data_IF_234873901408
#
_entry.id   IF_234873901408
#
_cell.length_a   1.000
_cell.length_b   1.000
_cell.length_c   1.000
_cell.angle_alpha   90.00
_cell.angle_beta   90.00
_cell.angle_gamma   90.00
#
_symmetry.space_group_name_H-M   'P 1'
#
loop_
_entity.id
_entity.type
_entity.pdbx_description
1 polymer ?
#
# COMPACT_ATOMS: atom_id res chain seq x y z
N UNK A 1 -2.28 14.07 -1.21
CA UNK A 1 -0.96 13.66 -0.64
C UNK A 1 -0.37 11.35 -0.17
N UNK A 2 -0.18 10.74 -0.54
CA UNK A 2 0.13 9.65 -0.63
C UNK A 2 1.47 9.64 -0.05
N UNK A 3 2.21 8.97 0.61
CA UNK A 3 3.17 8.30 0.95
C UNK A 3 3.84 6.78 1.66
N UNK A 4 4.62 6.09 0.76
CA UNK A 4 4.55 5.01 1.20
C UNK A 4 6.31 4.84 1.83
N UNK A 5 6.73 4.52 2.99
CA UNK A 5 8.19 4.52 3.36
C UNK A 5 8.39 2.90 3.26
N UNK A 6 9.25 2.16 3.48
CA UNK A 6 9.77 0.80 3.40
C UNK A 6 8.65 -0.26 3.84
N UNK A 7 7.56 0.27 2.83
CA UNK A 7 5.93 -0.54 3.14
C UNK A 7 6.14 -1.79 2.22
N UNK A 8 5.99 -2.39 2.75
CA UNK A 8 5.99 -4.28 2.61
C UNK A 8 4.80 -5.39 3.17
N UNK A 9 4.17 -5.84 2.09
CA UNK A 9 2.95 -6.49 2.16
C UNK A 9 3.16 -7.94 1.85
N UNK A 10 3.14 -9.05 2.87
CA UNK A 10 3.02 -10.11 2.57
C UNK A 10 1.98 -10.97 3.11
N UNK A 11 2.12 -12.36 2.33
CA UNK A 11 0.43 -13.06 2.11
C UNK A 11 1.17 -14.67 2.74
N UNK A 12 0.63 -15.68 4.07
CA UNK A 12 1.55 -16.86 4.26
C UNK A 12 3.41 -16.47 4.06
N UNK A 13 3.91 -17.13 3.20
CA UNK A 13 5.14 -17.22 2.88
C UNK A 13 5.38 -16.41 1.55
N UNK A 14 4.62 -16.16 0.66
CA UNK A 14 4.83 -15.12 -0.31
C UNK A 14 4.37 -13.60 -0.01
N UNK A 15 5.57 -12.71 -0.51
CA UNK A 15 6.25 -11.58 -0.19
C UNK A 15 5.67 -10.68 -1.56
N UNK A 16 4.59 -9.89 -1.45
CA UNK A 16 4.07 -9.26 -2.33
C UNK A 16 4.69 -8.05 -2.90
N UNK A 17 4.62 -7.41 -1.72
CA UNK A 17 5.74 -6.44 -1.80
C UNK A 17 6.28 -5.80 -1.14
N UNK A 18 8.19 -5.41 -1.25
CA UNK A 18 9.08 -5.65 -0.89
C UNK A 18 9.38 -4.14 -0.59
N UNK A 19 9.28 -3.46 0.38
CA UNK A 19 9.88 -2.35 0.73
C UNK A 19 10.43 -0.94 -0.17
N UNK A 20 8.47 -1.09 -0.89
CA UNK A 20 7.98 -0.12 -1.92
C UNK A 20 7.92 1.31 -0.94
N UNK A 21 8.70 2.55 -1.57
CA UNK A 21 9.08 3.81 -0.57
C UNK A 21 8.80 4.75 -1.96
N UNK A 22 7.34 5.37 -2.30
CA UNK A 22 7.31 6.58 -2.99
C UNK A 22 5.93 7.60 -2.37
N UNK A 23 6.04 8.16 -3.26
CA UNK A 23 4.99 9.26 -2.92
C UNK A 23 4.54 10.14 -3.91
N UNK A 24 3.16 10.36 -3.74
CA UNK A 24 1.94 10.60 -4.73
C UNK A 24 1.48 12.25 -4.51
N UNK A 25 1.77 13.47 -4.68
CA UNK A 25 1.46 14.43 -4.40
C UNK A 25 -0.60 14.87 -5.01
N UNK A 26 -1.08 15.79 -4.15
CA UNK A 26 -2.36 15.91 -4.91
C UNK A 26 -2.27 16.33 -6.27
N UNK A 27 -3.36 15.77 -7.05
CA UNK A 27 -3.21 15.99 -8.08
C UNK A 27 -2.60 15.42 -9.74
N UNK A 28 -1.69 14.49 -8.73
CA UNK A 28 -0.64 13.86 -9.54
C UNK A 28 -1.00 12.07 -9.81
N UNK A 29 -0.95 11.87 -10.84
CA UNK A 29 -1.64 10.01 -11.63
C UNK A 29 0.00 9.55 -11.61
N UNK A 30 -0.13 8.11 -10.61
CA UNK A 30 0.68 6.73 -11.13
C UNK A 30 0.52 6.31 -11.68
N UNK A 31 1.37 5.60 -12.79
CA UNK A 31 1.06 4.43 -13.46
C UNK A 31 2.03 3.51 -12.94
N UNK A 32 1.48 2.54 -12.45
CA UNK A 32 2.19 0.83 -11.89
C UNK A 32 1.83 -0.20 -13.13
N UNK A 33 3.39 -0.27 -13.59
CA UNK A 33 3.53 -1.56 -14.17
C UNK A 33 4.55 -2.63 -14.37
N UNK A 34 4.47 -3.14 -14.75
CA UNK A 34 5.33 -5.04 -14.62
C UNK A 34 4.92 -6.22 -15.04
N UNK A 35 5.78 -7.26 -14.66
CA UNK A 35 5.00 -8.38 -15.17
C UNK A 35 3.22 -8.91 -14.40
N UNK A 36 3.48 -9.88 -14.79
CA UNK A 36 2.26 -10.81 -14.30
C UNK A 36 2.66 -11.10 -12.93
N UNK A 37 2.11 -11.08 -11.42
CA UNK A 37 2.73 -10.98 -10.08
C UNK A 37 3.38 -10.28 -9.73
N UNK A 38 3.41 -9.13 -10.27
CA UNK A 38 4.70 -8.52 -9.46
C UNK A 38 4.36 -7.99 -8.46
N UNK A 39 3.00 -8.12 -8.21
CA UNK A 39 2.79 -7.19 -6.55
C UNK A 39 1.96 -5.85 -6.74
N UNK A 40 1.38 -5.46 -8.00
CA UNK A 40 0.86 -4.29 -8.86
C UNK A 40 -0.86 -4.43 -8.33
N UNK A 41 -1.68 -5.17 -8.12
CA UNK A 41 -2.39 -4.99 -7.66
C UNK A 41 -2.72 -5.20 -5.98
N UNK A 42 -1.69 -5.73 -4.97
CA UNK A 42 -1.49 -5.70 -3.81
C UNK A 42 -0.99 -4.02 -3.38
N UNK A 43 -0.61 -3.86 -4.37
CA UNK A 43 -0.35 -2.29 -4.21
C UNK A 43 -1.65 -1.10 -3.87
N UNK A 44 -2.04 -1.37 -5.04
CA UNK A 44 -3.60 -1.13 -5.53
C UNK A 44 -4.33 -0.97 -3.86
N UNK A 45 -4.89 -2.54 -3.83
CA UNK A 45 -5.39 -2.41 -2.66
C UNK A 45 -4.75 -2.40 -1.59
N UNK A 46 -3.66 -1.87 -0.58
CA UNK A 46 -2.84 -1.17 0.23
C UNK A 46 -3.32 0.35 0.03
N UNK A 47 -3.22 0.64 -0.90
CA UNK A 47 -3.21 1.95 -1.31
C UNK A 47 -5.20 2.61 -0.94
N UNK A 48 -5.76 1.71 -1.28
CA UNK A 48 -7.17 1.65 -0.81
C UNK A 48 -7.84 1.07 0.35
N UNK A 49 -6.82 0.58 1.23
CA UNK A 49 -7.36 0.15 2.30
C UNK A 49 -8.26 -1.28 2.20
N UNK A 50 -8.02 -1.81 1.02
CA UNK A 50 -8.56 -2.91 0.68
C UNK A 50 -7.82 -4.28 0.66
N UNK A 51 -6.88 -3.99 1.31
CA UNK A 51 -5.19 -5.64 1.91
C UNK A 51 -6.73 -6.53 2.17
N UNK A 52 -6.65 -7.85 1.91
CA UNK A 52 -7.30 -8.79 2.74
C UNK A 52 -6.05 -9.20 3.92
N UNK A 53 -7.44 -9.43 4.73
CA UNK A 53 -7.44 -9.21 6.17
C UNK A 53 -5.99 -10.29 6.78
N UNK A 54 -6.09 -11.33 6.51
CA UNK A 54 -4.72 -12.43 6.17
C UNK A 54 -3.56 -11.40 5.33
N UNK A 55 -3.19 -10.32 5.30
CA UNK A 55 -1.83 -9.60 4.87
C UNK A 55 -1.62 -9.16 5.94
N UNK A 56 -0.45 -9.31 6.11
CA UNK A 56 0.47 -8.93 7.20
C UNK A 56 1.41 -7.44 6.30
N UNK A 57 1.05 -6.41 7.20
CA UNK A 57 1.85 -5.03 6.12
C UNK A 57 2.71 -4.72 7.15
N UNK A 58 3.70 -3.87 6.52
CA UNK A 58 4.99 -3.47 7.63
C UNK A 58 5.17 -2.67 7.03
N UNK A 59 5.78 -1.39 7.62
CA UNK A 59 6.51 0.10 7.19
C UNK A 59 5.01 0.65 7.50
N UNK A 60 5.49 2.05 6.46
CA UNK A 60 4.32 3.41 6.67
C UNK A 60 3.33 3.55 5.74
N UNK A 61 2.25 3.43 5.86
CA UNK A 61 1.47 4.17 4.86
C UNK A 61 0.90 5.74 4.87
N UNK A 62 1.12 6.70 4.83
CA UNK A 62 0.33 7.51 4.71
C UNK A 62 -0.52 8.14 4.06
N UNK A 63 -1.77 9.04 4.21
CA UNK A 63 -2.59 9.52 3.35
C UNK A 63 -2.68 11.34 4.43
N UNK A 64 -2.81 12.39 3.41
CA UNK A 64 -2.52 13.54 3.72
C UNK A 64 -1.98 13.57 5.07
N UNK A 65 -0.78 13.22 5.44
CA UNK A 65 0.07 13.15 6.97
C UNK A 65 -0.86 12.15 8.13
N UNK A 66 -1.84 11.82 8.03
CA UNK A 66 -2.41 10.44 8.88
C UNK A 66 -1.76 9.29 8.27
N UNK A 67 -1.23 8.71 9.46
CA UNK A 67 -0.98 6.83 9.36
C UNK A 67 -2.29 6.24 9.44
N UNK A 68 -2.14 5.52 7.99
CA UNK A 68 -3.22 4.73 7.51
C UNK A 68 -2.70 3.17 7.25
N UNK A 69 -1.40 2.62 8.10
CA UNK A 69 -0.60 1.64 7.56
C UNK A 69 -1.72 0.08 8.45
N UNK A 70 -2.67 0.65 9.57
CA UNK A 70 -3.20 -0.01 9.94
C UNK A 70 -5.03 0.95 10.50
N UNK A 71 -5.00 1.82 9.83
CA UNK A 71 -6.24 2.49 10.07
C UNK A 71 -7.50 1.70 10.06
N UNK A 72 -8.28 1.65 11.03
CA UNK A 72 -9.58 0.72 10.84
C UNK A 72 -10.62 1.54 9.73
N UNK A 73 -11.37 0.58 9.11
CA UNK A 73 -12.11 0.71 7.87
C UNK A 73 -12.76 1.86 8.05
N UNK A 74 -12.97 2.41 9.31
CA UNK A 74 -13.85 3.70 9.36
C UNK A 74 -13.19 5.19 9.24
N UNK A 75 -12.06 5.04 8.85
CA UNK A 75 -11.02 5.69 8.34
C UNK A 75 -10.92 6.42 7.29
N UNK A 76 -11.17 5.40 6.65
CA UNK A 76 -11.41 5.27 5.26
C UNK A 76 -12.15 5.41 3.99
N UNK A 77 -13.68 5.78 4.61
CA UNK A 77 -14.69 5.94 4.58
C UNK A 77 -14.83 7.85 3.90
#
# INVERSE_FOLDING_TARGET
>A
MIELQDFSAAFGPAVALRSASLRIERGQRLGVVGESGSGKTMLALCLMGMAPESARLTGHLRIDGRDMTHAPESLWS
#
